data_IF_085779153298
#
_entry.id   IF_085779153298
#
_cell.length_a   1.000
_cell.length_b   1.000
_cell.length_c   1.000
_cell.angle_alpha   90.00
_cell.angle_beta   90.00
_cell.angle_gamma   90.00
#
_symmetry.space_group_name_H-M   'P 1'
#
loop_
_entity.id
_entity.type
_entity.pdbx_description
1 polymer ?
#
# COMPACT_ATOMS: atom_id res chain seq x y z
N UNK A 1 -24.26 19.17 3.90
CA UNK A 1 -24.92 17.67 3.50
C UNK A 1 -23.40 16.68 3.56
N UNK A 2 -23.51 15.60 3.65
CA UNK A 2 -22.62 15.08 4.24
C UNK A 2 -21.72 14.27 2.66
N UNK A 3 -20.56 14.54 1.75
CA UNK A 3 -20.28 14.16 0.51
C UNK A 3 -19.40 12.92 1.14
N UNK A 4 -20.07 12.26 -0.13
CA UNK A 4 -20.14 10.68 -0.09
C UNK A 4 -18.79 10.46 -1.60
N UNK A 5 -18.46 9.51 -1.56
CA UNK A 5 -17.51 9.21 -2.73
C UNK A 5 -17.72 8.07 -3.32
N UNK A 6 -18.02 7.94 -4.44
CA UNK A 6 -18.63 6.76 -4.89
C UNK A 6 -16.62 5.90 -5.32
N UNK A 7 -16.99 4.70 -4.79
CA UNK A 7 -15.27 3.95 -4.59
C UNK A 7 -15.85 2.72 -5.19
N UNK A 8 -15.19 1.66 -6.20
CA UNK A 8 -15.26 0.46 -6.52
C UNK A 8 -14.95 -0.70 -4.82
N UNK A 9 -15.84 -1.31 -4.52
CA UNK A 9 -15.81 -2.04 -3.44
C UNK A 9 -14.98 -3.28 -3.27
N UNK A 10 -14.60 -3.69 -4.39
CA UNK A 10 -13.97 -4.83 -5.09
C UNK A 10 -12.42 -4.27 -5.03
N UNK A 11 -12.01 -3.09 -5.18
CA UNK A 11 -10.48 -2.36 -4.87
C UNK A 11 -10.40 -1.93 -3.65
N UNK A 12 -11.28 -1.52 -2.65
CA UNK A 12 -11.14 -1.67 -1.52
C UNK A 12 -10.96 -3.30 -0.61
N UNK A 13 -11.75 -3.54 -0.85
CA UNK A 13 -11.69 -5.27 -0.39
C UNK A 13 -10.68 -6.01 -0.84
N UNK A 14 -9.98 -5.91 -2.12
CA UNK A 14 -8.45 -6.13 -2.19
C UNK A 14 -7.07 -5.42 -1.70
N UNK A 15 -7.32 -4.25 -1.61
CA UNK A 15 -6.19 -3.74 -0.58
C UNK A 15 -6.63 -3.92 0.81
N UNK A 16 -7.77 -4.04 1.51
CA UNK A 16 -7.94 -4.52 2.50
C UNK A 16 -7.47 -5.70 3.13
N UNK A 17 -7.38 -6.74 2.33
CA UNK A 17 -7.04 -8.31 2.21
C UNK A 17 -5.93 -8.63 1.96
N UNK A 18 -5.16 -7.64 1.00
CA UNK A 18 -3.72 -7.75 1.03
C UNK A 18 -2.99 -6.58 2.49
N UNK A 19 -3.86 -5.71 2.88
CA UNK A 19 -3.09 -5.26 4.58
C UNK A 19 -3.21 -6.31 5.41
N UNK A 20 -2.34 -6.43 6.34
CA UNK A 20 -1.80 -7.49 7.53
C UNK A 20 -2.84 -7.04 8.58
N UNK A 21 -3.65 -6.16 8.42
CA UNK A 21 -4.30 -5.50 9.35
C UNK A 21 -6.32 -6.13 9.60
N UNK A 22 -6.00 -6.53 10.44
CA UNK A 22 -7.14 -7.21 11.81
C UNK A 22 -8.35 -5.77 11.47
N UNK A 23 -9.67 -6.74 10.30
CA UNK A 23 -10.68 -5.84 10.35
C UNK A 23 -11.46 -5.29 11.59
N UNK A 24 -11.47 -5.49 12.68
CA UNK A 24 -11.64 -5.36 13.75
C UNK A 24 -10.79 -4.07 14.08
N UNK A 25 -9.70 -3.69 13.77
CA UNK A 25 -8.79 -2.40 13.81
C UNK A 25 -9.30 -1.24 13.10
N UNK A 26 -10.00 -1.56 12.06
CA UNK A 26 -10.79 -0.85 10.91
C UNK A 26 -12.30 -0.10 11.78
N UNK A 27 -12.93 -1.18 11.71
CA UNK A 27 -13.96 -1.39 12.58
C UNK A 27 -14.25 -0.14 14.10
N UNK A 28 -13.04 -0.60 14.92
CA UNK A 28 -12.90 0.62 16.04
C UNK A 28 -13.00 2.45 15.02
N UNK A 29 -12.04 2.41 14.32
CA UNK A 29 -12.30 3.72 13.23
C UNK A 29 -13.50 4.39 12.65
N UNK A 30 -14.15 3.21 11.68
CA UNK A 30 -14.66 3.95 10.69
C UNK A 30 -16.08 2.98 10.87
N UNK A 31 -17.23 3.36 11.41
CA UNK A 31 -18.10 3.01 11.33
C UNK A 31 -18.84 2.54 10.12
N UNK A 32 -19.88 1.12 10.17
CA UNK A 32 -20.52 0.61 9.08
C UNK A 32 -19.51 0.69 8.06
N UNK A 33 -18.03 0.19 8.01
CA UNK A 33 -16.99 -0.66 7.64
C UNK A 33 -17.87 -2.09 6.69
N UNK A 34 -18.36 -2.91 7.33
CA UNK A 34 -19.34 -3.94 6.85
C UNK A 34 -20.10 -3.33 5.93
N UNK A 35 -20.96 -2.37 6.10
CA UNK A 35 -21.87 -1.89 4.94
C UNK A 35 -21.03 -1.29 3.77
N UNK A 36 -19.92 -0.71 4.03
CA UNK A 36 -19.12 0.06 3.13
C UNK A 36 -18.56 -1.13 1.88
N UNK A 37 -17.88 -2.22 2.86
CA UNK A 37 -17.22 -3.39 1.60
C UNK A 37 -18.50 -3.74 1.34
N UNK A 38 -19.73 -4.45 1.53
CA UNK A 38 -20.77 -5.13 0.83
C UNK A 38 -21.40 -4.17 -0.32
N UNK A 39 -20.98 -2.87 -0.17
CA UNK A 39 -21.23 -1.53 -1.43
C UNK A 39 -22.85 -1.04 -1.09
N UNK A 40 -23.50 -1.33 0.11
CA UNK A 40 -24.50 -0.84 0.53
C UNK A 40 -24.33 0.48 0.82
N UNK A 41 -23.63 1.24 1.44
CA UNK A 41 -23.11 2.45 1.73
C UNK A 41 -21.75 2.78 1.29
N UNK A 42 -22.18 4.00 0.65
CA UNK A 42 -20.44 4.64 0.13
C UNK A 42 -20.04 6.00 1.26
N UNK A 43 -18.69 5.07 1.32
CA UNK A 43 -18.01 6.31 2.21
C UNK A 43 -17.67 7.67 2.50
N UNK A 44 -17.86 8.53 3.00
CA UNK A 44 -16.60 9.53 3.41
C UNK A 44 -15.79 9.84 2.86
N UNK A 45 -15.39 10.91 2.38
CA UNK A 45 -13.78 11.07 1.98
C UNK A 45 -13.00 10.71 3.19
N UNK A 46 -13.44 11.30 4.30
CA UNK A 46 -12.80 11.11 5.70
C UNK A 46 -13.06 9.69 5.68
N UNK A 47 -13.98 9.04 5.46
CA UNK A 47 -13.86 7.76 6.25
C UNK A 47 -12.90 6.79 5.08
N UNK A 48 -13.08 7.44 4.16
CA UNK A 48 -11.91 6.82 3.45
C UNK A 48 -10.12 7.01 3.29
N UNK A 49 -10.31 7.95 3.64
CA UNK A 49 -8.61 8.66 4.37
C UNK A 49 -8.57 7.84 5.70
N UNK A 50 -9.42 7.97 6.36
CA UNK A 50 -9.06 6.62 7.63
C UNK A 50 -8.76 5.49 7.49
N UNK A 51 -9.74 4.81 6.54
CA UNK A 51 -8.96 3.51 6.23
C UNK A 51 -7.81 3.20 5.46
N UNK A 52 -7.62 4.27 4.46
CA UNK A 52 -6.18 4.14 3.89
C UNK A 52 -5.34 4.72 4.81
N UNK A 53 -5.11 5.17 6.22
CA UNK A 53 -3.98 5.75 7.11
C UNK A 53 -3.98 4.28 7.56
N UNK A 54 -5.32 3.74 8.17
CA UNK A 54 -5.29 2.19 9.14
C UNK A 54 -4.60 1.27 8.13
N UNK A 55 -4.94 0.88 6.73
CA UNK A 55 -4.20 -0.06 6.19
C UNK A 55 -2.95 0.48 5.39
N UNK A 56 -2.21 1.38 5.60
CA UNK A 56 -0.94 2.08 4.66
C UNK A 56 -1.29 2.30 3.28
N UNK A 57 -2.53 2.46 2.88
CA UNK A 57 -2.46 2.36 1.29
C UNK A 57 -3.07 4.01 1.18
N UNK A 58 -2.34 4.16 0.08
CA UNK A 58 -2.50 5.92 -0.37
C UNK A 58 -4.23 5.92 -0.55
N UNK A 59 -4.95 7.08 -0.17
CA UNK A 59 -6.23 7.17 0.07
C UNK A 59 -6.89 7.33 -1.76
N UNK A 60 -5.67 7.69 -2.49
CA UNK A 60 -5.77 7.90 -4.01
C UNK A 60 -6.38 6.64 -4.54
N UNK A 61 -5.91 5.53 -4.05
CA UNK A 61 -5.42 4.24 -4.65
C UNK A 61 -6.83 3.44 -4.89
N UNK A 62 -7.55 3.90 -3.46
CA UNK A 62 -9.36 3.32 -3.01
C UNK A 62 -10.17 4.17 -3.73
N UNK A 63 -9.74 5.16 -4.70
CA UNK A 63 -11.02 5.95 -5.25
C UNK A 63 -10.95 4.79 -6.56
N UNK A 64 -10.18 4.28 -7.29
CA UNK A 64 -9.67 4.27 -8.38
C UNK A 64 -10.70 2.72 -9.17
N UNK A 65 -11.08 2.47 -10.23
CA UNK A 65 -12.32 1.58 -10.07
C UNK A 65 -11.46 0.24 -10.81
N UNK A 66 -10.01 -0.11 -10.89
CA UNK A 66 -9.20 -1.09 -10.94
C UNK A 66 -8.07 -0.80 -9.96
N UNK A 67 -7.61 -1.80 -9.30
CA UNK A 67 -6.68 -2.20 -8.30
C UNK A 67 -5.08 -1.84 -9.58
N UNK A 68 -4.14 -1.18 -9.31
CA UNK A 68 -3.05 -1.32 -9.54
C UNK A 68 -2.13 -2.66 -8.85
N UNK A 69 -1.99 -3.42 -9.66
CA UNK A 69 -0.74 -4.02 -9.69
C UNK A 69 0.67 -3.26 -9.56
N UNK A 70 0.91 -2.89 -8.46
CA UNK A 70 2.37 -2.99 -8.60
C UNK A 70 3.55 -3.58 -8.48
N UNK A 71 4.05 -3.72 -9.67
CA UNK A 71 5.33 -4.72 -9.22
C UNK A 71 6.07 -4.73 -8.25
N UNK A 72 6.13 -5.82 -7.75
CA UNK A 72 7.17 -6.83 -6.65
C UNK A 72 8.92 -6.36 -7.14
N UNK A 73 8.96 -6.21 -8.06
CA UNK A 73 10.44 -6.17 -8.70
C UNK A 73 10.86 -5.17 -7.70
N UNK A 74 12.21 -5.27 -7.09
CA UNK A 74 13.70 -4.98 -6.89
C UNK A 74 13.93 -3.76 -8.42
N UNK A 75 13.55 -2.24 -8.22
CA UNK A 75 13.92 -1.58 -8.83
C UNK A 75 15.31 -1.61 -9.22
N UNK A 76 15.72 -2.56 -9.90
CA UNK A 76 17.49 -2.32 -10.41
C UNK A 76 17.46 -0.90 -10.62
N UNK A 77 17.64 0.17 -10.15
CA UNK A 77 18.31 1.39 -10.78
C UNK A 77 19.46 1.05 -11.39
N UNK A 78 19.35 1.29 -13.14
CA UNK A 78 20.39 1.49 -13.55
C UNK A 78 20.71 2.38 -13.58
N UNK A 79 22.38 2.98 -12.49
CA UNK A 79 23.17 3.88 -12.38
C UNK A 79 23.76 4.09 -13.45
N UNK A 80 24.39 5.53 -13.90
CA UNK A 80 24.74 5.78 -15.08
C UNK A 80 26.39 4.95 -15.29
N UNK A 81 27.21 4.63 -13.91
CA UNK A 81 28.07 3.92 -13.32
C UNK A 81 27.83 2.71 -13.27
N UNK A 82 26.78 1.58 -13.55
CA UNK A 82 26.56 0.16 -13.40
C UNK A 82 27.61 -0.78 -14.07
N UNK A 83 28.55 -0.08 -15.09
CA UNK A 83 29.37 -1.00 -15.97
C UNK A 83 30.61 -1.44 -15.88
N UNK A 84 30.91 -0.71 -14.35
CA UNK A 84 32.08 -0.90 -13.98
C UNK A 84 32.12 -1.13 -12.68
N UNK A 85 31.27 -2.66 -12.02
CA UNK A 85 32.41 -3.37 -10.73
C UNK A 85 34.13 -3.90 -10.95
N UNK A 86 34.48 -3.07 -11.77
CA UNK A 86 36.13 -3.22 -11.33
C UNK A 86 36.36 -3.75 -9.90
N UNK A 87 37.02 -5.25 -10.14
CA UNK A 87 37.45 -5.97 -8.88
C UNK A 87 37.28 -5.12 -7.64
N UNK A 88 35.92 -5.68 -6.60
CA UNK A 88 35.71 -5.43 -5.53
C UNK A 88 36.89 -4.76 -4.68
N UNK A 89 37.53 -4.39 -4.49
CA UNK A 89 38.72 -3.99 -3.29
C UNK A 89 38.72 -5.44 -2.13
N UNK A 90 39.86 -5.74 -1.95
CA UNK A 90 40.08 -6.47 -0.82
C UNK A 90 39.89 -6.02 0.57
N UNK A 91 39.82 -4.88 0.83
CA UNK A 91 39.61 -3.83 1.56
C UNK A 91 37.77 -3.77 2.42
N UNK A 92 36.92 -3.75 1.12
CA UNK A 92 35.34 -3.85 1.45
C UNK A 92 35.39 -4.87 1.30
N UNK A 93 35.92 -6.27 0.88
CA UNK A 93 35.63 -7.57 1.29
C UNK A 93 35.59 -7.79 2.26
N UNK A 94 37.22 -7.55 2.91
CA UNK A 94 36.93 -7.46 4.35
C UNK A 94 36.04 -7.21 5.30
N UNK A 95 35.72 -5.83 4.97
CA UNK A 95 34.82 -5.25 6.21
C UNK A 95 33.08 -5.38 5.87
N UNK A 96 32.83 -5.88 4.57
CA UNK A 96 31.60 -7.25 4.52
C UNK A 96 31.55 -8.14 4.91
N UNK A 97 32.71 -8.70 5.10
CA UNK A 97 32.89 -10.12 6.13
C UNK A 97 32.22 -9.77 7.57
N UNK A 98 33.48 -8.64 8.23
CA UNK A 98 33.07 -8.17 9.46
C UNK A 98 31.85 -7.99 9.88
N UNK A 99 31.02 -7.17 9.10
CA UNK A 99 29.51 -7.15 9.27
C UNK A 99 28.52 -7.56 9.41
N UNK A 100 28.65 -9.16 9.04
CA UNK A 100 28.22 -10.40 9.27
C UNK A 100 27.96 -11.27 10.35
#
# INVERSE_FOLDING_TARGET
>A
MVKRVSINTKVLNAYINESSVLLSAIQKKVEKIENIMRGEVQPTFNQLVTIAKTIHVPAGLLVLNEKINLPKEKLEFRVISSNDIGAKSEELKATIQEIK
#
